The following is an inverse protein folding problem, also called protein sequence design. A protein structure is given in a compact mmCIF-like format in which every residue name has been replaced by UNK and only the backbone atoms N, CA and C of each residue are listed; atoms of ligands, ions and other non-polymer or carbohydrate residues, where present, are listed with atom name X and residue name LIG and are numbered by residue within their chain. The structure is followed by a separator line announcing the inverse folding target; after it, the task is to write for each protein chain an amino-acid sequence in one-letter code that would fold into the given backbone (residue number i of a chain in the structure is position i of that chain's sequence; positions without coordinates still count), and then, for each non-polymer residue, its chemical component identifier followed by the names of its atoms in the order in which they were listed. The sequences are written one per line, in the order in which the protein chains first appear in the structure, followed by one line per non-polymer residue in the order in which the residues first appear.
data_IF_214729390401
#
_entry.id   IF_214729390401
#
_cell.length_a   1.000
_cell.length_b   1.000
_cell.length_c   1.000
_cell.angle_alpha   90.00
_cell.angle_beta   90.00
_cell.angle_gamma   90.00
#
_symmetry.space_group_name_H-M   'P 1'
#
loop_
_entity.id
_entity.type
_entity.pdbx_description
1 polymer ?
#
# COMPACT_ATOMS: atom_id res chain seq x y z
N UNK A 1 2.55 -19.15 24.34
CA UNK A 1 1.33 -18.38 23.93
C UNK A 1 1.92 -17.72 22.68
N UNK A 2 1.52 -17.54 21.76
CA UNK A 2 1.25 -16.81 20.42
C UNK A 2 1.18 -15.31 20.78
N UNK A 3 2.46 -14.44 20.62
CA UNK A 3 2.90 -13.08 20.87
C UNK A 3 1.73 -12.13 20.43
N UNK A 4 1.13 -11.33 21.05
CA UNK A 4 -0.15 -10.68 20.45
C UNK A 4 0.50 -9.82 19.26
N UNK A 5 0.15 -9.82 17.76
CA UNK A 5 0.51 -9.04 16.83
C UNK A 5 -0.24 -8.14 16.87
N UNK A 6 0.69 -6.53 16.35
CA UNK A 6 0.62 -5.20 16.71
C UNK A 6 0.47 -4.81 15.03
N UNK A 7 -0.44 -3.60 15.06
CA UNK A 7 -0.45 -3.08 13.62
C UNK A 7 -0.45 -1.60 13.70
N UNK A 8 0.99 -0.70 13.42
CA UNK A 8 0.81 0.60 12.81
C UNK A 8 -0.20 0.91 12.09
N UNK A 9 -0.51 1.98 12.30
CA UNK A 9 -1.20 2.86 11.20
C UNK A 9 -0.46 4.12 11.05
N UNK A 10 0.10 4.91 10.17
CA UNK A 10 0.90 5.65 9.98
C UNK A 10 0.09 6.79 9.77
N UNK A 11 -0.68 8.08 10.41
CA UNK A 11 -0.90 9.36 10.36
C UNK A 11 -2.50 9.45 9.73
N UNK A 12 -3.28 8.43 10.19
CA UNK A 12 -4.49 8.04 9.71
C UNK A 12 -5.55 9.13 9.45
N UNK A 13 -5.12 10.86 10.25
CA UNK A 13 -5.66 12.05 9.96
C UNK A 13 -5.41 12.25 8.68
N UNK A 14 -4.69 11.86 8.14
CA UNK A 14 -4.42 12.63 6.55
C UNK A 14 -4.07 11.04 5.61
N UNK A 15 -3.80 9.97 5.84
CA UNK A 15 -3.63 9.12 5.03
C UNK A 15 -4.50 8.30 4.94
N UNK A 16 -5.96 8.76 4.32
CA UNK A 16 -7.14 8.28 4.62
C UNK A 16 -8.09 8.43 3.07
N UNK A 17 -7.59 9.13 2.11
CA UNK A 17 -8.61 9.70 1.10
C UNK A 17 -9.13 8.36 0.32
N UNK A 18 -9.97 8.56 -0.22
CA UNK A 18 -11.23 7.14 -0.55
C UNK A 18 -11.11 6.23 0.23
N UNK A 19 -11.36 6.60 1.49
CA UNK A 19 -12.25 5.78 2.47
C UNK A 19 -10.88 5.07 2.85
N UNK A 20 -9.60 4.53 2.04
CA UNK A 20 -8.65 3.52 1.76
C UNK A 20 -8.57 3.31 3.74
N UNK A 21 -8.69 4.06 4.81
CA UNK A 21 -8.22 3.17 6.29
C UNK A 21 -9.06 2.03 6.38
N UNK A 22 -10.47 2.33 5.30
CA UNK A 22 -11.32 0.28 5.27
C UNK A 22 -10.55 -0.43 5.31
N UNK A 23 -9.23 -0.64 5.06
CA UNK A 23 -8.35 -1.88 5.06
C UNK A 23 -8.07 -1.76 6.67
N UNK A 24 -7.54 -1.05 7.21
CA UNK A 24 -7.39 -1.28 8.92
C UNK A 24 -9.26 -1.53 9.26
N UNK A 25 -10.04 -0.85 9.50
CA UNK A 25 -11.58 -1.31 9.36
C UNK A 25 -11.55 -2.81 9.75
N UNK A 26 -11.34 -3.32 8.38
CA UNK A 26 -11.22 -4.61 8.10
C UNK A 26 -10.99 -5.71 8.75
N UNK A 27 -9.00 -5.53 8.70
CA UNK A 27 -8.12 -6.07 9.40
C UNK A 27 -8.29 -5.95 11.00
N UNK A 28 -9.01 -4.60 11.23
CA UNK A 28 -10.03 -5.01 12.71
C UNK A 28 -10.60 -5.95 13.37
N UNK A 29 -11.47 -5.86 11.94
CA UNK A 29 -12.63 -7.46 12.22
C UNK A 29 -12.10 -8.87 11.94
N UNK A 30 -10.64 -9.02 11.07
CA UNK A 30 -10.46 -10.07 11.05
C UNK A 30 -9.79 -10.59 12.15
N UNK A 31 -8.86 -9.88 12.68
CA UNK A 31 -8.15 -10.19 13.75
C UNK A 31 -7.75 -8.72 15.60
N UNK A 32 -9.70 -9.81 16.31
CA UNK A 32 -9.70 -8.38 16.55
C UNK A 32 -8.48 -8.40 17.85
N UNK A 33 -7.94 -9.80 18.10
CA UNK A 33 -7.13 -10.14 19.48
C UNK A 33 -5.55 -8.75 18.99
N UNK A 34 -5.50 -8.52 17.88
CA UNK A 34 -4.17 -7.67 17.04
C UNK A 34 -4.51 -5.84 18.16
N UNK A 35 -3.19 -5.97 18.26
CA UNK A 35 -3.31 -4.49 19.30
C UNK A 35 -2.88 -3.23 18.02
N UNK A 36 -3.48 -2.67 18.14
CA UNK A 36 -3.54 -1.38 17.10
C UNK A 36 -3.62 0.05 17.37
N UNK A 37 -2.20 0.46 17.02
CA UNK A 37 -1.24 1.92 17.04
C UNK A 37 -1.89 2.60 16.45
N UNK A 38 -2.07 3.76 16.64
CA UNK A 38 -2.84 5.00 15.47
C UNK A 38 -1.64 5.72 16.19
N UNK A 39 -0.61 5.99 14.81
CA UNK A 39 0.23 7.13 15.05
C UNK A 39 -0.03 8.57 14.30
N UNK A 40 -0.08 9.40 15.37
CA UNK A 40 -0.69 10.98 14.61
C UNK A 40 0.84 11.41 14.08
N UNK A 41 0.44 12.39 13.44
CA UNK A 41 1.57 13.09 12.79
C UNK A 41 2.68 13.54 13.52
N UNK A 42 2.19 14.45 14.64
CA UNK A 42 2.73 14.95 15.58
C UNK A 42 3.79 14.00 16.88
N UNK A 43 3.16 12.46 16.55
CA UNK A 43 4.04 12.08 17.41
C UNK A 43 4.98 10.65 16.82
N UNK A 44 5.99 10.42 17.58
CA UNK A 44 6.96 9.12 16.95
C UNK A 44 6.48 8.02 16.43
N UNK A 45 7.12 7.90 15.95
CA UNK A 45 6.23 6.46 14.85
C UNK A 45 6.74 5.04 15.79
N UNK A 46 5.57 4.59 16.04
CA UNK A 46 5.48 3.14 17.46
C UNK A 46 6.97 2.39 16.53
N UNK A 47 7.01 2.15 15.39
CA UNK A 47 8.09 1.30 14.72
C UNK A 47 9.77 1.67 15.36
N UNK A 48 10.00 2.95 15.98
CA UNK A 48 10.71 3.67 16.09
C UNK A 48 11.21 2.69 17.19
N UNK A 49 10.36 2.71 18.21
CA UNK A 49 11.45 1.97 19.56
C UNK A 49 10.10 0.65 20.03
N UNK A 50 9.44 0.52 19.11
CA UNK A 50 8.40 -0.87 19.61
C UNK A 50 8.46 -1.72 18.35
N UNK A 51 7.96 -2.95 18.61
CA UNK A 51 8.32 -3.98 17.64
C UNK A 51 6.75 -3.86 17.19
N UNK A 52 6.85 -4.36 15.93
CA UNK A 52 5.76 -4.35 14.93
C UNK A 52 5.39 -5.03 13.47
N UNK A 53 4.18 -5.59 13.97
CA UNK A 53 4.07 -6.82 12.33
C UNK A 53 3.70 -6.32 11.35
N UNK A 54 3.23 -5.47 11.28
CA UNK A 54 2.58 -4.51 10.18
C UNK A 54 2.59 -2.72 10.15
N UNK A 55 3.24 -2.38 9.33
CA UNK A 55 2.90 -1.04 9.22
C UNK A 55 1.99 -0.60 7.82
N UNK A 56 0.93 0.08 8.21
CA UNK A 56 -0.04 0.54 6.85
C UNK A 56 0.35 1.99 7.11
N UNK A 57 0.19 2.44 5.24
CA UNK A 57 -0.04 3.86 5.18
C UNK A 57 -1.07 4.13 4.11
N UNK A 58 -1.83 4.49 3.68
CA UNK A 58 -2.95 5.55 2.85
C UNK A 58 -2.24 6.31 1.98
N UNK A 59 -3.59 6.51 1.19
CA UNK A 59 -3.52 7.87 0.49
C UNK A 59 -3.66 9.22 1.01
N UNK A 60 -2.91 9.68 0.66
CA UNK A 60 -2.79 11.34 1.39
C UNK A 60 -3.05 12.48 0.04
N UNK A 61 -2.93 13.64 0.54
CA UNK A 61 -2.91 14.87 -0.53
C UNK A 61 -1.53 15.34 -0.55
N UNK A 62 -1.27 15.55 -1.96
CA UNK A 62 0.06 16.00 -2.36
C UNK A 62 0.67 17.00 -1.32
N UNK A 63 0.08 17.83 -0.72
CA UNK A 63 0.46 18.96 0.23
C UNK A 63 0.76 17.96 1.56
N UNK A 64 0.10 17.17 1.85
CA UNK A 64 0.81 16.18 3.25
C UNK A 64 1.75 15.23 2.60
N UNK A 65 1.70 14.70 1.82
CA UNK A 65 3.03 14.01 1.55
C UNK A 65 3.97 14.59 1.50
N UNK A 66 4.26 15.83 0.94
CA UNK A 66 5.64 16.53 1.33
C UNK A 66 5.77 16.78 2.60
N UNK A 67 4.73 17.03 3.97
CA UNK A 67 5.11 16.61 5.21
C UNK A 67 5.43 15.64 5.91
N UNK A 68 4.59 14.22 5.10
CA UNK A 68 5.05 12.85 5.39
C UNK A 68 6.18 12.19 5.16
N UNK A 69 6.96 13.26 3.94
CA UNK A 69 8.07 12.33 3.47
C UNK A 69 9.10 13.20 4.59
N UNK A 70 9.04 14.51 5.11
CA UNK A 70 10.19 15.46 5.84
C UNK A 70 10.02 14.14 7.32
N UNK A 71 8.86 13.94 7.72
CA UNK A 71 8.81 13.91 9.08
C UNK A 71 8.92 12.05 9.04
N UNK A 72 8.94 11.44 8.04
CA UNK A 72 9.78 9.81 8.02
C UNK A 72 11.04 10.04 7.03
N UNK A 73 11.78 10.80 7.06
CA UNK A 73 13.10 11.21 6.79
C UNK A 73 14.36 10.67 7.77
N UNK A 74 14.16 10.95 9.02
CA UNK A 74 14.73 10.96 9.88
C UNK A 74 15.04 9.02 10.34
N UNK A 75 14.03 8.28 9.95
CA UNK A 75 13.77 7.13 10.03
C UNK A 75 13.86 6.27 8.82
N UNK A 76 14.48 6.75 7.69
CA UNK A 76 14.89 5.69 6.70
C UNK A 76 15.82 4.46 7.23
N UNK A 77 16.93 4.61 7.64
CA UNK A 77 17.63 3.57 7.95
C UNK A 77 16.55 2.69 8.83
N UNK A 78 15.82 3.14 9.61
CA UNK A 78 14.59 2.08 10.73
C UNK A 78 13.69 1.73 9.52
N UNK A 79 13.28 1.94 8.66
CA UNK A 79 12.31 1.45 7.43
C UNK A 79 13.30 0.63 6.99
N UNK A 80 14.57 0.32 6.31
CA UNK A 80 15.17 0.06 5.81
C UNK A 80 15.33 -1.45 6.36
N UNK A 81 15.97 -1.07 7.71
CA UNK A 81 16.12 -2.43 8.61
C UNK A 81 14.96 -3.24 8.67
N UNK A 82 13.65 -2.81 9.06
CA UNK A 82 12.45 -3.01 9.16
C UNK A 82 12.29 -4.36 7.77
N UNK A 83 12.29 -3.44 6.88
CA UNK A 83 11.81 -4.32 5.35
C UNK A 83 13.36 -5.76 5.17
N UNK A 84 14.30 -5.35 5.94
CA UNK A 84 15.43 -6.33 5.61
C UNK A 84 14.65 -7.69 6.81
N UNK A 85 14.21 -6.95 8.21
CA UNK A 85 13.77 -8.12 8.86
C UNK A 85 11.97 -8.69 8.69
N UNK A 86 11.76 -8.42 7.50
CA UNK A 86 10.50 -8.93 7.28
C UNK A 86 9.05 -8.25 7.97
N UNK A 87 8.90 -7.06 8.39
CA UNK A 87 7.94 -6.63 8.71
C UNK A 87 7.20 -6.40 7.71
N UNK A 88 5.91 -6.40 7.75
CA UNK A 88 4.97 -6.62 6.72
C UNK A 88 4.48 -4.68 6.62
N UNK A 89 5.37 -4.19 5.55
CA UNK A 89 4.47 -3.10 4.79
C UNK A 89 3.27 -3.08 3.84
N UNK A 90 1.87 -2.63 4.24
CA UNK A 90 1.42 -1.88 3.01
C UNK A 90 0.99 -0.53 2.97
N UNK A 91 1.53 -0.29 1.86
CA UNK A 91 1.49 1.44 1.54
C UNK A 91 1.04 1.30 0.57
N UNK A 92 -0.60 2.56 0.45
CA UNK A 92 -1.19 2.16 -0.87
C UNK A 92 -1.45 4.05 -1.08
N UNK A 93 -1.83 3.60 -2.55
CA UNK A 93 -2.35 5.25 -3.18
C UNK A 93 -1.44 5.75 -3.39
N UNK A 94 -1.14 7.22 -3.46
CA UNK A 94 0.39 8.00 -3.53
C UNK A 94 1.52 7.78 -2.44
N UNK A 95 1.24 7.29 -1.45
CA UNK A 95 1.87 7.14 -0.46
C UNK A 95 3.20 5.95 -0.68
N UNK A 96 3.00 5.18 -2.12
CA UNK A 96 4.12 4.64 -2.82
C UNK A 96 5.40 5.67 -2.88
N UNK A 97 5.07 6.91 -3.83
CA UNK A 97 5.84 7.86 -4.13
C UNK A 97 7.20 8.00 -2.90
N UNK A 98 6.60 8.32 -1.53
CA UNK A 98 7.40 8.53 -0.95
C UNK A 98 8.53 7.85 -0.09
N UNK A 99 8.74 6.28 -1.07
CA UNK A 99 9.84 5.15 -0.88
C UNK A 99 10.72 5.77 -1.88
N UNK A 100 10.31 6.45 -3.02
CA UNK A 100 11.25 6.57 -3.84
C UNK A 100 12.28 7.49 -4.12
N UNK A 101 13.22 7.83 -4.90
CA UNK A 101 13.95 8.84 -5.64
C UNK A 101 13.74 10.53 -5.07
N UNK A 102 12.76 10.69 -5.83
CA UNK A 102 12.20 12.38 -5.66
C UNK A 102 10.94 12.08 -6.09
N UNK A 103 9.99 13.19 -5.99
CA UNK A 103 8.64 13.58 -6.88
C UNK A 103 9.29 14.92 -7.45
N UNK A 104 8.87 14.67 -9.11
CA UNK A 104 8.92 16.05 -10.29
C UNK A 104 7.59 16.45 -10.26
N UNK A 105 7.59 17.73 -9.96
CA UNK A 105 6.42 18.72 -10.33
C UNK A 105 6.53 19.32 -11.86
N UNK A 106 5.57 19.61 -12.03
CA UNK A 106 4.96 20.39 -13.56
C UNK A 106 5.87 21.24 -13.56
N UNK A 107 6.46 22.30 -13.02
CA UNK A 107 7.34 23.01 -13.19
C UNK A 107 9.36 22.70 -13.23
N UNK A 108 9.03 21.45 -13.23
CA UNK A 108 10.46 20.57 -12.78
C UNK A 108 10.96 20.85 -11.32
N UNK A 109 10.71 21.54 -10.30
CA UNK A 109 10.94 21.18 -9.48
C UNK A 109 10.69 19.41 -8.54
N UNK A 110 11.66 19.42 -7.58
CA UNK A 110 12.15 18.06 -6.76
C UNK A 110 12.04 18.18 -5.76
N UNK A 111 11.07 17.06 -5.24
CA UNK A 111 10.83 16.63 -3.80
C UNK A 111 11.17 15.08 -3.13
N UNK A 112 12.70 15.78 -2.77
CA UNK A 112 13.48 14.44 -2.66
C UNK A 112 12.82 13.37 -2.17
N UNK A 113 11.89 12.24 -2.19
CA UNK A 113 11.49 11.17 -1.58
C UNK A 113 12.77 10.31 -0.01
N UNK A 114 12.33 9.30 0.43
CA UNK A 114 13.57 8.56 1.33
C UNK A 114 14.28 8.14 0.08
N UNK A 115 14.52 7.51 -0.99
CA UNK A 115 15.33 7.26 -1.69
C UNK A 115 15.58 5.19 -1.40
N UNK A 116 14.47 4.87 -0.69
CA UNK A 116 14.95 2.85 -0.42
C UNK A 116 14.50 2.50 -1.91
N UNK A 117 13.83 3.04 -2.91
CA UNK A 117 13.45 2.14 -4.20
C UNK A 117 13.51 3.08 -5.11
N UNK A 118 14.35 2.38 -6.28
CA UNK A 118 14.94 2.84 -7.85
C UNK A 118 13.77 3.19 -8.64
N UNK A 119 12.84 4.07 -7.71
CA UNK A 119 11.45 4.97 -8.66
C UNK A 119 11.91 6.15 -8.48
N UNK A 120 11.14 7.15 -9.23
CA UNK A 120 10.61 8.20 -9.20
C UNK A 120 9.68 8.66 -9.48
N UNK A 121 8.69 9.82 -9.20
CA UNK A 121 7.40 10.48 -9.84
C UNK A 121 7.26 11.35 -10.33
N UNK A 122 6.10 11.65 -11.39
CA UNK A 122 6.16 12.71 -11.89
C UNK A 122 4.62 12.73 -11.84
N UNK A 123 4.29 14.36 -11.15
CA UNK A 123 2.90 14.88 -10.88
C UNK A 123 2.02 15.38 -12.26
N UNK A 124 1.02 14.91 -12.35
CA UNK A 124 0.41 15.63 -13.31
C UNK A 124 -1.22 16.28 -12.83
N UNK A 125 -1.19 17.77 -12.06
CA UNK A 125 -2.18 18.14 -11.27
C UNK A 125 -3.36 18.45 -12.44
N UNK A 126 -3.40 18.43 -13.17
CA UNK A 126 -4.48 18.71 -14.46
C UNK A 126 -5.05 17.80 -14.79
N UNK A 127 -4.52 16.86 -14.66
CA UNK A 127 -5.12 15.53 -15.13
C UNK A 127 -5.09 14.20 -14.52
N UNK A 128 -6.13 13.80 -13.40
CA UNK A 128 -6.05 12.78 -12.88
C UNK A 128 -6.70 11.53 -13.46
N UNK A 129 -5.56 10.11 -13.18
CA UNK A 129 -5.90 9.45 -14.43
C UNK A 129 -7.05 8.29 -13.08
N UNK A 130 -7.85 8.27 -13.49
CA UNK A 130 -8.84 7.08 -13.22
C UNK A 130 -8.81 5.62 -14.17
N UNK A 131 -8.54 4.23 -13.47
CA UNK A 131 -9.14 3.80 -14.52
C UNK A 131 -9.45 2.09 -13.02
N UNK A 132 -9.94 1.47 -13.49
CA UNK A 132 -10.14 -0.13 -13.04
C UNK A 132 -8.14 -0.75 -12.65
N UNK A 133 -8.79 -1.66 -11.96
CA UNK A 133 -7.38 -2.49 -12.34
C UNK A 133 -7.52 -4.34 -12.10
N UNK A 134 -7.34 -5.09 -13.01
CA UNK A 134 -7.24 -6.41 -12.93
C UNK A 134 -5.99 -6.55 -12.92
N UNK A 135 -5.08 -7.47 -12.15
CA UNK A 135 -4.04 -7.92 -12.00
C UNK A 135 -3.42 -9.42 -11.57
N UNK A 136 -2.35 -9.59 -11.01
CA UNK A 136 -1.89 -10.88 -10.42
C UNK A 136 -0.96 -10.70 -9.51
N UNK A 137 -1.31 -11.25 -8.22
CA UNK A 137 0.13 -11.14 -7.35
C UNK A 137 0.01 -12.22 -6.76
N UNK A 138 1.49 -12.87 -7.30
CA UNK A 138 1.69 -14.53 -7.77
C UNK A 138 0.63 -14.84 -8.19
N UNK A 139 0.01 -16.02 -7.43
CA UNK A 139 -0.83 -16.33 -8.02
C UNK A 139 -2.55 -16.35 -7.61
N UNK A 140 -2.55 -15.44 -6.93
CA UNK A 140 -4.05 -14.86 -6.60
C UNK A 140 -3.99 -13.36 -7.84
N UNK A 141 -5.27 -13.40 -7.84
CA UNK A 141 -5.70 -12.06 -8.70
C UNK A 141 -6.62 -11.19 -7.91
N UNK A 142 -6.23 -10.09 -8.62
CA UNK A 142 -6.74 -8.93 -7.26
C UNK A 142 -7.35 -8.02 -8.56
N UNK A 143 -8.31 -7.41 -7.94
CA UNK A 143 -9.53 -6.35 -8.20
C UNK A 143 -8.87 -4.91 -7.61
N UNK A 144 -9.11 -3.88 -8.25
CA UNK A 144 -9.50 -2.57 -7.50
C UNK A 144 -9.23 -1.64 -8.49
N UNK A 145 -8.79 -0.26 -8.20
CA UNK A 145 -9.02 0.86 -8.97
C UNK A 145 -7.93 1.55 -8.90
N UNK A 146 -7.50 2.63 -9.54
CA UNK A 146 -6.38 3.37 -9.35
C UNK A 146 -6.90 4.94 -9.42
N UNK A 147 -7.10 5.51 -8.88
CA UNK A 147 -7.20 7.52 -8.83
C UNK A 147 -5.87 8.56 -8.50
N UNK A 148 -5.80 9.19 -9.52
CA UNK A 148 -3.91 9.47 -9.15
C UNK A 148 -3.53 10.70 -10.15
N UNK A 149 -2.77 11.56 -9.48
CA UNK A 149 -2.28 12.91 -10.44
C UNK A 149 -0.88 12.43 -11.00
N UNK A 150 -0.19 11.39 -10.57
CA UNK A 150 1.37 10.92 -10.34
C UNK A 150 1.27 10.11 -11.18
N UNK A 151 2.81 9.35 -11.72
CA UNK A 151 3.00 8.22 -12.43
C UNK A 151 4.25 8.01 -11.92
N UNK A 152 4.82 7.03 -11.59
CA UNK A 152 5.73 6.45 -10.49
C UNK A 152 6.68 5.86 -12.51
N UNK A 153 8.01 5.68 -12.28
CA UNK A 153 9.13 5.35 -13.35
C UNK A 153 10.14 4.82 -12.57
N UNK A 154 10.80 4.19 -13.40
CA UNK A 154 12.53 3.11 -13.11
C UNK A 154 12.04 2.20 -12.92
N UNK A 155 13.13 1.62 -12.33
CA UNK A 155 12.86 0.06 -12.40
C UNK A 155 12.35 -0.68 -11.57
N UNK A 156 11.06 -1.64 -12.00
CA UNK A 156 10.50 -2.52 -10.76
C UNK A 156 9.84 -3.72 -11.46
N UNK A 157 11.14 -4.40 -12.57
CA UNK A 157 10.78 -5.56 -13.55
C UNK A 157 11.36 -6.82 -12.42
N UNK A 158 12.12 -6.49 -11.40
CA UNK A 158 12.56 -7.70 -10.44
C UNK A 158 12.07 -7.57 -9.04
N UNK A 159 11.23 -6.67 -8.86
CA UNK A 159 10.36 -6.27 -7.18
C UNK A 159 9.09 -5.58 -7.60
N UNK A 160 8.75 -5.75 -8.46
CA UNK A 160 7.05 -5.36 -9.09
C UNK A 160 5.91 -5.91 -8.39
N UNK A 161 5.05 -5.72 -7.61
CA UNK A 161 3.85 -6.26 -6.38
C UNK A 161 3.37 -7.21 -7.71
N UNK A 162 2.92 -6.54 -8.39
CA UNK A 162 1.28 -7.02 -9.45
C UNK A 162 1.82 -6.98 -11.02
N UNK A 163 1.28 -8.00 -11.68
CA UNK A 163 1.55 -7.63 -13.54
C UNK A 163 0.01 -7.52 -13.79
N UNK A 164 0.01 -6.72 -13.91
CA UNK A 164 -1.27 -6.05 -14.50
C UNK A 164 -2.17 -6.72 -16.05
N UNK A 165 -3.60 -7.28 -15.79
CA UNK A 165 -4.28 -7.79 -16.80
C UNK A 165 -5.15 -6.81 -17.21
N UNK A 166 -5.70 -5.64 -16.47
CA UNK A 166 -6.50 -4.51 -17.16
C UNK A 166 -6.11 -3.37 -16.35
N UNK A 167 -5.93 -2.04 -16.68
CA UNK A 167 -5.60 -0.64 -16.31
C UNK A 167 -4.24 -0.26 -17.03
N UNK A 168 -3.31 -0.47 -16.26
CA UNK A 168 -2.19 0.07 -16.04
C UNK A 168 -1.03 0.05 -15.27
N UNK A 169 -0.10 -0.59 -15.07
CA UNK A 169 0.87 -0.44 -14.29
C UNK A 169 1.56 0.95 -13.59
N UNK A 170 3.00 1.07 -12.66
CA UNK A 170 3.43 2.25 -12.55
C UNK A 170 2.96 3.78 -13.32
N UNK A 171 3.31 3.85 -14.50
CA UNK A 171 2.92 4.37 -15.61
C UNK A 171 2.06 3.28 -16.63
N UNK A 172 1.58 4.77 -17.86
CA UNK A 172 0.65 4.36 -18.69
C UNK A 172 1.73 3.50 -19.28
N UNK A 173 2.99 3.18 -19.42
CA UNK A 173 3.92 2.22 -20.41
C UNK A 173 4.11 1.10 -19.85
N UNK A 174 3.85 0.83 -18.35
CA UNK A 174 3.91 -0.02 -17.95
C UNK A 174 3.04 -1.11 -17.68
N UNK A 175 3.08 -2.62 -17.28
CA UNK A 175 2.04 -3.86 -17.35
C UNK A 175 2.38 -4.49 -15.64
N UNK A 176 3.57 -3.66 -15.06
CA UNK A 176 3.79 -3.88 -13.72
C UNK A 176 3.83 -2.76 -12.60
N UNK A 177 2.81 -3.59 -11.64
CA UNK A 177 2.22 -2.32 -10.82
C UNK A 177 3.25 -2.98 -9.45
N UNK A 178 3.22 -1.40 -8.68
CA UNK A 178 3.94 -1.14 -7.41
C UNK A 178 5.15 -1.89 -7.08
N UNK A 179 5.53 -1.66 -6.14
CA UNK A 179 6.83 -2.13 -5.48
C UNK A 179 6.54 -3.57 -4.40
N UNK A 180 7.48 -4.85 -4.45
CA UNK A 180 7.19 -5.60 -3.39
C UNK A 180 9.02 -5.89 -3.61
N UNK A 181 9.49 -5.72 -1.83
CA UNK A 181 10.66 -6.40 -1.19
C UNK A 181 10.43 -6.87 -0.08
N UNK A 182 10.86 -8.33 -0.62
CA UNK A 182 10.23 -8.77 1.30
C UNK A 182 9.00 -8.96 1.35
N UNK A 183 8.79 -8.47 2.53
CA UNK A 183 7.23 -8.21 3.25
C UNK A 183 6.87 -6.54 3.17
N UNK A 184 7.65 -5.72 2.14
CA UNK A 184 6.72 -4.71 1.71
C UNK A 184 6.42 -4.64 0.94
N UNK A 185 4.94 -3.80 0.42
CA UNK A 185 4.50 -3.60 -0.54
C UNK A 185 3.58 -2.63 -0.66
N UNK A 186 3.84 -1.93 -2.14
CA UNK A 186 3.96 -0.29 -2.28
C UNK A 186 3.00 -0.63 -3.49
N UNK A 187 1.83 0.17 -3.59
CA UNK A 187 0.81 -0.22 -4.89
C UNK A 187 0.12 1.53 -5.04
N UNK A 188 0.24 1.75 -6.25
CA UNK A 188 -1.30 2.73 -6.39
C UNK A 188 -2.54 2.36 -6.71
N UNK A 189 -3.12 0.80 -6.06
CA UNK A 189 -4.36 0.05 -6.10
C UNK A 189 -4.47 0.29 -4.74
N UNK A 190 -5.77 0.72 -4.80
CA UNK A 190 -7.08 1.57 -3.89
C UNK A 190 -8.62 0.27 -4.11
N UNK A 191 -9.55 0.61 -2.76
CA UNK A 191 -10.60 0.33 -3.42
C UNK A 191 -11.27 -0.30 -1.91
N UNK A 192 -11.04 0.04 -1.10
CA UNK A 192 -9.61 -0.80 -0.19
C UNK A 192 -9.09 -2.10 -0.55
N UNK A 193 -8.17 -2.34 -0.74
CA UNK A 193 -7.65 -3.47 -1.44
C UNK A 193 -7.78 -5.22 -0.66
N UNK A 194 -7.90 -5.11 0.59
CA UNK A 194 -8.10 -5.91 1.76
C UNK A 194 -9.55 -6.59 1.20
N UNK A 195 -10.44 -6.00 1.62
CA UNK A 195 -11.62 -6.54 1.71
C UNK A 195 -12.02 -6.97 0.17
N UNK A 196 -11.51 -6.04 -0.88
CA UNK A 196 -11.68 -6.51 -2.10
C UNK A 196 -11.47 -7.47 -2.57
N UNK A 197 -10.16 -8.00 -1.53
CA UNK A 197 -9.33 -9.59 -2.15
C UNK A 197 -9.17 -10.01 -1.22
N UNK A 198 -10.00 -11.26 -0.84
CA UNK A 198 -10.09 -11.97 0.08
C UNK A 198 -8.91 -12.96 0.65
N UNK A 199 -8.14 -13.72 -0.49
CA UNK A 199 -7.10 -13.92 -0.31
C UNK A 199 -5.60 -13.68 -0.71
N UNK A 200 -6.01 -12.19 -0.96
CA UNK A 200 -4.87 -11.31 -0.54
C UNK A 200 -4.67 -10.99 0.90
N UNK A 201 -5.81 -10.45 1.39
CA UNK A 201 -5.70 -10.40 3.17
C UNK A 201 -5.68 -11.66 3.93
N UNK A 202 -5.78 -12.89 3.49
CA UNK A 202 -5.06 -13.67 3.87
C UNK A 202 -3.24 -13.96 3.78
N UNK A 203 -3.05 -13.72 2.53
CA UNK A 203 -1.52 -13.92 2.36
C UNK A 203 -1.14 -12.50 3.09
N UNK A 204 -1.30 -11.09 3.66
CA UNK A 204 -0.48 -10.42 4.36
C UNK A 204 -1.14 -10.49 6.14
N UNK A 205 -2.17 -11.34 6.39
CA UNK A 205 -2.24 -12.14 7.85
C UNK A 205 -0.91 -13.12 7.76
N UNK A 206 -0.75 -14.44 7.08
CA UNK A 206 0.34 -15.21 7.06
C UNK A 206 1.58 -14.34 7.29
N UNK A 207 1.82 -13.53 6.04
CA UNK A 207 3.13 -12.48 6.49
C UNK A 207 3.28 -12.01 7.60
N UNK A 208 2.22 -11.61 8.32
CA UNK A 208 2.11 -11.41 9.45
C UNK A 208 2.81 -12.56 10.77
N UNK A 209 3.00 -13.37 10.15
CA UNK A 209 3.15 -14.84 11.17
C UNK A 209 1.58 -15.38 12.08
N UNK A 210 0.65 -15.24 11.24
CA UNK A 210 -0.63 -15.53 11.26
C UNK A 210 -0.92 -16.70 10.92
N UNK A 211 -0.69 -18.18 11.56
CA UNK A 211 -0.91 -19.25 11.14
C UNK A 211 -3.01 -20.14 10.38
N UNK A 212 -3.00 -20.48 9.38
CA UNK A 212 -4.45 -20.34 8.95
C UNK A 212 -5.29 -19.88 9.01
N UNK A 213 -4.98 -18.65 8.39
CA UNK A 213 -6.12 -16.73 8.54
C UNK A 213 -7.06 -17.23 8.36
N UNK A 214 -7.97 -16.78 9.46
CA UNK A 214 -9.30 -16.59 9.15
C UNK A 214 -9.82 -15.16 8.95
N UNK A 215 -10.50 -14.54 7.74
CA UNK A 215 -11.13 -13.30 7.68
C UNK A 215 -12.23 -13.22 7.75
N UNK A 216 -13.30 -11.98 8.51
CA UNK A 216 -14.31 -11.56 8.31
C UNK A 216 -15.00 -11.68 7.19
N UNK A 217 -16.59 -12.37 7.50
CA UNK A 217 -17.35 -12.14 6.67
C UNK A 217 -16.82 -12.95 5.31
N UNK A 218 -16.09 -14.21 5.39
CA UNK A 218 -15.25 -14.85 4.38
C UNK A 218 -15.92 -15.29 3.05
N UNK A 219 -17.15 -15.75 3.32
CA UNK A 219 -17.90 -16.50 2.37
C UNK A 219 -18.82 -15.03 1.48
N UNK A 220 -19.09 -13.96 1.98
CA UNK A 220 -19.59 -12.67 1.35
C UNK A 220 -18.68 -11.73 0.69
N UNK A 221 -17.60 -11.84 1.13
CA UNK A 221 -16.35 -11.26 0.45
C UNK A 221 -16.12 -12.21 -0.82
N UNK A 222 -16.27 -13.51 -0.44
CA UNK A 222 -15.73 -14.22 -1.62
C UNK A 222 -16.56 -14.40 -2.83
N UNK A 223 -17.95 -14.04 -2.14
CA UNK A 223 -18.51 -13.44 -3.33
C UNK A 223 -19.00 -12.75 -4.14
N UNK A 224 -18.88 -11.04 -3.41
CA UNK A 224 -18.31 -10.09 -4.36
C UNK A 224 -17.67 -9.91 -4.81
N UNK A 225 -16.13 -10.95 -4.13
CA UNK A 225 -14.56 -10.61 -5.38
C UNK A 225 -15.03 -11.56 -6.61
N UNK A 226 -15.74 -12.67 -6.92
CA UNK A 226 -15.62 -13.38 -7.55
C UNK A 226 -16.91 -12.55 -8.57
N UNK A 227 -17.40 -12.10 -8.42
CA UNK A 227 -18.44 -11.45 -9.02
C UNK A 227 -17.85 -9.70 -9.82
N UNK A 228 -16.98 -9.36 -9.01
CA UNK A 228 -16.25 -8.47 -9.30
C UNK A 228 -15.40 -8.78 -10.32
N UNK A 229 -14.29 -9.89 -10.12
CA UNK A 229 -13.74 -9.84 -10.64
C UNK A 229 -14.19 -10.52 -12.24
N UNK A 230 -15.24 -11.19 -12.25
CA UNK A 230 -15.80 -11.69 -13.58
C UNK A 230 -16.14 -10.36 -14.13
N UNK A 231 -17.09 -9.22 -13.34
CA UNK A 231 -17.36 -8.19 -14.09
C UNK A 231 -16.29 -7.12 -14.80
N UNK A 232 -15.11 -6.88 -13.86
CA UNK A 232 -14.31 -6.27 -14.61
C UNK A 232 -13.19 -6.82 -15.56
N UNK A 233 -13.47 -8.29 -15.52
CA UNK A 233 -12.42 -9.41 -17.14
C UNK A 233 -13.45 -8.91 -18.07
N UNK A 234 -14.56 -8.30 -18.18
CA UNK A 234 -16.11 -8.36 -19.30
C UNK A 234 -15.56 -6.68 -19.83
N UNK A 235 -15.46 -5.84 -18.69
CA UNK A 235 -14.95 -4.69 -19.33
C UNK A 235 -13.90 -4.11 -20.42
#
# INVERSE_FOLDING_TARGET
MEKTKTVEILFPEFCNLYGDISNIKYLKKCIPEANFIETCFNDEPAFASKEVNLIYMGPMTEKMQEKVIKKLKPYKEKIEELIEKNVVFLITGNAIEIFGKYIENEDGSKIEGLDIFNIYAKRNMLKRHNSIFVGKYEDIDLVGFKSQFTFSYGENEENYFAKVEKGIGLNPESNLEGIQKNNFIATYVIGPILILNPEFTKKILEKMGIEEPKIAFEEDVKKAYEQRLKELRRL
#
